data_IF_941810322620
#
_entry.id   IF_941810322620
#
_cell.length_a   1.000
_cell.length_b   1.000
_cell.length_c   1.000
_cell.angle_alpha   90.00
_cell.angle_beta   90.00
_cell.angle_gamma   90.00
#
_symmetry.space_group_name_H-M   'P 1'
#
loop_
_entity.id
_entity.type
_entity.pdbx_description
1 polymer ?
#
# COMPACT_ATOMS: atom_id res chain seq x y z
N UNK A 1 1.43 12.12 12.52
CA UNK A 1 1.94 11.28 11.58
C UNK A 1 1.63 12.35 9.95
N UNK A 2 2.26 13.27 9.41
CA UNK A 2 2.30 14.40 8.66
C UNK A 2 2.92 13.73 7.12
N UNK A 3 2.55 13.50 5.92
CA UNK A 3 3.34 13.12 4.94
C UNK A 3 3.40 11.66 4.90
N UNK A 4 2.12 11.21 5.33
CA UNK A 4 2.86 9.31 5.73
C UNK A 4 1.15 8.99 5.48
N UNK A 5 0.41 8.27 4.62
CA UNK A 5 -0.67 7.07 4.09
C UNK A 5 -0.35 5.75 4.93
N UNK A 6 -1.29 5.11 5.44
CA UNK A 6 -1.30 3.49 5.58
C UNK A 6 -2.56 3.06 4.84
N UNK A 7 -1.46 2.69 3.74
CA UNK A 7 -1.84 1.69 2.00
C UNK A 7 -2.22 -0.14 2.85
N UNK A 8 -3.26 -0.60 2.58
CA UNK A 8 -3.63 -1.88 2.61
C UNK A 8 -3.16 -2.17 1.03
N UNK A 9 -2.07 -3.47 1.14
CA UNK A 9 -2.16 -4.70 -0.22
C UNK A 9 -2.87 -5.67 -0.03
N UNK A 10 -3.67 -6.25 -1.21
CA UNK A 10 -3.72 -7.12 -0.69
C UNK A 10 -3.27 -8.65 -1.25
N UNK A 11 -2.90 -9.42 -1.48
CA UNK A 11 -2.31 -10.79 -2.44
C UNK A 11 -3.49 -11.87 -2.41
N UNK A 12 -3.73 -12.47 -3.60
CA UNK A 12 -4.48 -13.93 -3.90
C UNK A 12 -3.63 -14.59 -3.70
N UNK A 13 -3.13 -15.49 -3.02
CA UNK A 13 -2.16 -17.55 -3.14
C UNK A 13 -2.81 -18.34 -3.16
N UNK A 14 -3.00 -19.63 -3.38
CA UNK A 14 -2.93 -20.26 -3.37
C UNK A 14 -2.20 -21.30 -2.10
N UNK A 15 -2.54 -21.77 -0.81
CA UNK A 15 -1.75 -22.45 0.36
C UNK A 15 -1.15 -23.87 -0.36
N UNK A 16 0.25 -23.73 -0.38
CA UNK A 16 1.05 -24.67 -1.04
C UNK A 16 0.48 -26.14 -0.27
N UNK A 17 0.51 -26.46 0.60
CA UNK A 17 -0.43 -27.94 0.61
C UNK A 17 -1.61 -28.21 0.30
N UNK A 18 -2.76 -27.44 0.56
CA UNK A 18 -4.08 -27.45 0.07
C UNK A 18 -4.83 -26.84 -1.41
N UNK A 19 -3.89 -26.42 -1.84
CA UNK A 19 -3.97 -25.36 -2.99
C UNK A 19 -5.33 -24.56 -3.21
N UNK A 20 -5.87 -24.38 -1.99
CA UNK A 20 -7.39 -23.53 -1.57
C UNK A 20 -6.90 -22.03 -1.50
N UNK A 21 -7.22 -21.08 -2.66
CA UNK A 21 -7.05 -20.40 -2.45
C UNK A 21 -7.15 -19.46 -1.38
N UNK A 22 -6.61 -18.24 -0.96
CA UNK A 22 -6.79 -17.90 0.12
C UNK A 22 -6.11 -16.24 -0.09
N UNK A 23 -7.20 -15.31 0.54
CA UNK A 23 -6.88 -13.92 0.43
C UNK A 23 -6.28 -13.29 1.50
N UNK A 24 -4.72 -12.28 1.33
CA UNK A 24 -3.88 -12.15 2.61
C UNK A 24 -4.17 -10.65 2.28
N UNK A 25 -4.57 -9.96 3.71
CA UNK A 25 -3.87 -8.49 3.31
C UNK A 25 -2.74 -8.14 4.20
N UNK A 26 -2.56 -7.29 4.10
CA UNK A 26 -0.97 -6.70 4.48
C UNK A 26 -0.99 -4.97 4.59
N UNK A 27 -0.92 -4.28 5.95
CA UNK A 27 -0.90 -2.59 5.94
C UNK A 27 0.36 -2.23 5.86
N UNK A 28 0.94 -1.40 4.93
CA UNK A 28 2.30 -0.51 4.62
C UNK A 28 2.21 0.48 4.80
N UNK A 29 3.36 1.22 5.65
CA UNK A 29 3.10 2.71 5.14
C UNK A 29 3.98 3.37 4.41
N UNK A 30 3.34 4.47 3.51
CA UNK A 30 4.03 4.91 2.23
C UNK A 30 4.13 6.20 2.50
N UNK A 31 4.75 7.01 1.63
CA UNK A 31 5.21 8.57 1.83
C UNK A 31 4.21 9.21 0.80
N UNK A 32 3.54 10.15 1.30
CA UNK A 32 2.83 10.98 0.33
C UNK A 32 3.05 13.01 0.62
N UNK A 33 4.28 13.35 -0.47
CA UNK A 33 4.58 14.41 0.20
C UNK A 33 3.28 15.67 0.00
N UNK A 34 2.24 15.29 -0.93
CA UNK A 34 1.32 16.14 -1.33
C UNK A 34 0.40 16.13 -0.80
N UNK A 35 -0.03 15.46 0.19
CA UNK A 35 -1.11 14.68 0.51
C UNK A 35 -2.33 14.60 -0.01
N UNK A 36 -1.96 14.38 -1.74
CA UNK A 36 -2.48 13.90 -2.49
C UNK A 36 -3.95 13.14 -2.26
N UNK A 37 -3.19 11.61 -1.95
CA UNK A 37 -4.28 10.83 -1.82
C UNK A 37 -5.62 10.93 -0.67
N UNK A 38 -6.65 10.61 -1.02
CA UNK A 38 -7.73 10.37 -0.13
C UNK A 38 -7.75 8.81 0.31
N UNK A 39 -8.63 8.43 1.16
CA UNK A 39 -9.23 7.31 1.86
C UNK A 39 -10.00 6.68 1.09
N UNK A 40 -9.48 5.50 0.67
CA UNK A 40 -10.39 4.85 -0.50
C UNK A 40 -9.25 5.02 -1.83
N UNK A 41 -9.05 5.82 -2.09
CA UNK A 41 -8.14 5.97 -3.26
C UNK A 41 -7.24 4.48 -3.63
N UNK A 42 -7.40 4.08 -5.10
CA UNK A 42 -6.04 2.97 -5.55
C UNK A 42 -4.75 3.77 -5.80
N UNK A 43 -3.85 3.56 -5.21
CA UNK A 43 -2.16 4.38 -5.45
C UNK A 43 -1.23 3.32 -5.75
N UNK A 44 -0.55 3.67 -6.73
CA UNK A 44 0.74 3.05 -7.34
C UNK A 44 2.00 3.49 -6.07
N UNK A 45 1.96 2.28 -5.14
CA UNK A 45 3.53 2.44 -4.40
C UNK A 45 4.27 1.77 -5.16
N UNK A 46 5.66 2.44 -4.73
CA UNK A 46 7.26 1.68 -5.16
C UNK A 46 7.89 1.79 -3.94
N UNK A 47 9.29 0.68 -3.59
CA UNK A 47 9.73 0.62 -3.01
C UNK A 47 10.94 1.80 -3.04
N UNK A 48 11.82 1.99 -1.86
CA UNK A 48 12.60 3.54 -2.11
C UNK A 48 13.47 2.94 -0.48
N UNK A 49 14.33 3.81 -0.11
CA UNK A 49 15.27 3.75 0.56
C UNK A 49 14.53 4.12 1.88
N UNK A 50 14.99 3.22 3.29
CA UNK A 50 14.38 3.77 4.53
C UNK A 50 14.30 5.36 4.78
N UNK A 51 12.73 5.53 4.71
CA UNK A 51 12.52 7.24 5.15
C UNK A 51 12.18 7.44 6.80
N UNK A 52 11.54 6.18 7.10
CA UNK A 52 11.75 6.24 8.83
C UNK A 52 11.55 4.81 9.10
N UNK A 53 12.03 4.26 10.51
CA UNK A 53 11.54 3.10 11.00
C UNK A 53 10.84 1.90 10.14
N UNK A 54 9.68 2.29 9.67
CA UNK A 54 8.87 1.76 9.26
C UNK A 54 8.18 1.98 8.16
N UNK A 55 9.26 2.73 7.48
CA UNK A 55 8.44 3.74 6.38
C UNK A 55 9.23 3.30 5.12
N UNK A 56 9.39 2.94 4.00
CA UNK A 56 9.83 2.12 2.94
C UNK A 56 9.63 2.07 1.60
N UNK A 57 8.18 3.10 1.40
CA UNK A 57 7.25 2.93 0.54
C UNK A 57 6.88 4.38 0.24
N UNK A 58 6.93 5.03 -1.43
CA UNK A 58 6.42 6.14 -1.91
C UNK A 58 5.08 5.68 -2.53
N UNK A 59 4.16 6.91 -2.44
CA UNK A 59 3.04 6.73 -3.65
C UNK A 59 3.51 7.42 -4.53
N UNK A 60 3.39 6.24 -5.65
CA UNK A 60 3.98 6.80 -7.11
C UNK A 60 3.04 7.80 -7.87
N UNK A 61 2.15 7.22 -8.06
CA UNK A 61 0.76 7.43 -9.04
C UNK A 61 -0.69 7.30 -8.08
N UNK A 62 -1.64 8.02 -7.92
CA UNK A 62 -2.51 7.39 -8.07
C UNK A 62 -3.21 7.09 -8.91
N UNK A 63 -4.33 6.28 -9.18
CA UNK A 63 -4.96 4.99 -10.20
C UNK A 63 -6.60 5.49 -10.61
N UNK A 64 -6.88 5.55 -9.02
CA UNK A 64 -8.39 6.12 -9.38
C UNK A 64 -8.59 6.58 -7.86
N UNK A 65 -9.58 7.66 -8.17
CA UNK A 65 -10.49 8.60 -6.90
C UNK A 65 -11.96 7.94 -6.57
N UNK A 66 -12.21 7.82 -5.63
CA UNK A 66 -13.42 7.72 -5.14
C UNK A 66 -14.31 8.79 -5.28
N UNK A 67 -15.05 8.95 -6.36
CA UNK A 67 -16.32 9.72 -6.01
C UNK A 67 -16.77 10.18 -4.98
#
# INVERSE_FOLDING_TARGET
>A
MQKTRVVRIERVFRHPRYQRVIRMSKKLKAHDENNASRIGDRVLIEETRPISKEKRWRIRKVLSHVS
#
